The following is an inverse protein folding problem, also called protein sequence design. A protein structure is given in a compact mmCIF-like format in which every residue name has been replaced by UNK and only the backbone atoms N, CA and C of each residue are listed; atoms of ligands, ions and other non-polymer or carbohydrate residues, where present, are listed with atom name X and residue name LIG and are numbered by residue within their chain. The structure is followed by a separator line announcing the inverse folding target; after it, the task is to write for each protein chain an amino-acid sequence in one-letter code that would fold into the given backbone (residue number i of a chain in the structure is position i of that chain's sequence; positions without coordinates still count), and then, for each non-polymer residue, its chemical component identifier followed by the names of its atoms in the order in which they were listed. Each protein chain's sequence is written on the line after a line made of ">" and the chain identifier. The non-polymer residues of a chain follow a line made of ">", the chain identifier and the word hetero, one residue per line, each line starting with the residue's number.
data_IF_031329024932
#
_entry.id   IF_031329024932
#
_cell.length_a   1.000
_cell.length_b   1.000
_cell.length_c   1.000
_cell.angle_alpha   90.00
_cell.angle_beta   90.00
_cell.angle_gamma   90.00
#
_symmetry.space_group_name_H-M   'P 1'
#
loop_
_entity.id
_entity.type
_entity.pdbx_description
1 polymer ?
#
# COMPACT_ATOMS: atom_id res chain seq x y z
N UNK A 1 -23.17 -39.72 -7.09
CA UNK A 1 -23.48 -39.36 -8.41
C UNK A 1 -25.14 -38.21 -7.74
N UNK A 2 -24.68 -36.82 -7.55
CA UNK A 2 -26.25 -36.14 -7.94
C UNK A 2 -25.52 -34.54 -7.86
N UNK A 3 -25.74 -33.84 -8.85
CA UNK A 3 -26.41 -32.49 -9.10
C UNK A 3 -26.14 -31.13 -8.76
N UNK A 4 -25.40 -30.34 -9.34
CA UNK A 4 -25.54 -28.89 -9.01
C UNK A 4 -25.84 -28.36 -10.44
N UNK A 5 -27.60 -27.46 -10.08
CA UNK A 5 -27.89 -27.00 -10.84
C UNK A 5 -27.66 -25.22 -10.98
N UNK A 6 -26.62 -24.96 -11.90
CA UNK A 6 -26.99 -23.80 -12.34
C UNK A 6 -27.88 -22.83 -12.92
N UNK A 7 -29.05 -21.81 -12.11
CA UNK A 7 -29.96 -20.72 -12.46
C UNK A 7 -30.32 -21.04 -14.36
N UNK A 8 -31.39 -21.50 -14.95
CA UNK A 8 -31.46 -21.03 -16.10
C UNK A 8 -32.47 -19.66 -16.00
N UNK A 9 -32.23 -19.08 -16.95
CA UNK A 9 -33.27 -17.80 -16.92
C UNK A 9 -34.54 -18.50 -17.85
N UNK A 10 -35.98 -17.81 -16.40
CA UNK A 10 -37.09 -17.91 -16.86
C UNK A 10 -37.93 -17.88 -17.88
N UNK A 11 -37.97 -17.81 -19.25
CA UNK A 11 -38.73 -17.45 -20.74
C UNK A 11 -39.48 -18.58 -21.12
N UNK A 12 -40.82 -18.52 -21.18
CA UNK A 12 -41.52 -20.07 -21.84
C UNK A 12 -41.43 -19.71 -23.57
N UNK A 13 -41.14 -20.94 -24.30
CA UNK A 13 -40.52 -20.79 -25.43
C UNK A 13 -42.05 -21.23 -26.12
N UNK A 14 -42.78 -20.82 -27.42
CA UNK A 14 -44.01 -21.04 -27.95
C UNK A 14 -43.71 -22.54 -28.52
N UNK A 15 -44.70 -23.67 -28.67
CA UNK A 15 -44.45 -24.61 -29.52
C UNK A 15 -44.05 -24.19 -30.81
N UNK A 16 -43.38 -25.09 -31.28
CA UNK A 16 -43.35 -26.15 -32.80
C UNK A 16 -42.18 -26.17 -33.25
N UNK A 17 -41.68 -27.40 -33.35
CA UNK A 17 -40.92 -28.15 -34.67
C UNK A 17 -40.02 -28.75 -33.84
N UNK A 18 -39.62 -29.91 -33.43
CA UNK A 18 -38.93 -31.53 -33.12
C UNK A 18 -37.94 -31.49 -33.93
N UNK A 19 -36.79 -31.08 -34.26
CA UNK A 19 -35.69 -31.69 -34.63
C UNK A 19 -34.92 -31.75 -33.18
N UNK A 20 -34.09 -33.07 -33.61
CA UNK A 20 -33.80 -34.25 -32.74
C UNK A 20 -31.67 -33.11 -32.22
N UNK A 21 -32.45 -32.20 -31.25
CA UNK A 21 -31.27 -31.49 -30.70
C UNK A 21 -30.34 -32.54 -30.01
N UNK A 22 -29.76 -33.30 -30.29
CA UNK A 22 -28.58 -34.42 -28.92
C UNK A 22 -28.31 -32.66 -28.55
N UNK A 23 -28.33 -32.29 -27.33
CA UNK A 23 -27.86 -31.39 -26.10
C UNK A 23 -26.59 -32.36 -25.70
N UNK A 24 -25.22 -32.33 -25.95
CA UNK A 24 -23.81 -32.46 -25.74
C UNK A 24 -24.24 -31.94 -24.21
N UNK A 25 -24.55 -32.23 -23.34
CA UNK A 25 -24.44 -31.74 -22.51
C UNK A 25 -23.02 -31.89 -21.70
N UNK A 26 -21.90 -31.28 -21.72
CA UNK A 26 -20.69 -31.25 -21.25
C UNK A 26 -21.05 -31.33 -19.53
N UNK A 27 -20.95 -31.82 -18.97
CA UNK A 27 -20.40 -31.73 -17.20
C UNK A 27 -19.71 -30.71 -16.60
N UNK A 28 -20.14 -29.40 -16.39
CA UNK A 28 -19.47 -28.80 -16.65
C UNK A 28 -18.77 -28.54 -14.84
N UNK A 29 -19.16 -29.77 -14.00
CA UNK A 29 -18.99 -29.81 -12.15
C UNK A 29 -17.37 -30.13 -12.70
N UNK A 30 -17.05 -29.07 -11.88
CA UNK A 30 -15.43 -29.84 -10.81
C UNK A 30 -15.72 -30.67 -10.00
N UNK A 31 -15.03 -32.06 -9.94
CA UNK A 31 -14.89 -33.28 -9.40
C UNK A 31 -13.59 -33.11 -8.44
N UNK A 32 -13.51 -33.23 -7.15
CA UNK A 32 -12.12 -33.44 -6.20
C UNK A 32 -11.10 -34.32 -6.82
N UNK A 33 -12.07 -35.62 -7.70
CA UNK A 33 -11.17 -36.73 -8.04
C UNK A 33 -10.46 -36.37 -9.63
N UNK A 34 -10.86 -34.88 -10.49
CA UNK A 34 -10.47 -34.21 -11.48
C UNK A 34 -9.67 -33.46 -11.25
N UNK A 35 -9.96 -32.60 -9.78
CA UNK A 35 -9.60 -31.70 -9.88
C UNK A 35 -8.42 -31.14 -8.68
N UNK A 36 -7.05 -31.21 -10.00
CA UNK A 36 -5.72 -31.24 -9.04
C UNK A 36 -5.63 -29.88 -7.53
N UNK A 37 -6.28 -30.23 -6.08
CA UNK A 37 -5.99 -29.64 -5.08
C UNK A 37 -5.07 -30.30 -4.07
N UNK A 38 -3.60 -29.91 -3.94
CA UNK A 38 -2.66 -31.10 -2.92
C UNK A 38 -3.10 -30.35 -1.81
N UNK A 39 -3.49 -30.56 -1.32
CA UNK A 39 -3.93 -30.40 0.59
C UNK A 39 -2.70 -31.15 1.26
N UNK A 40 -2.55 -30.49 2.34
CA UNK A 40 -0.89 -31.25 2.78
C UNK A 40 0.26 -30.03 2.81
N UNK A 41 1.24 -30.23 3.89
CA UNK A 41 2.47 -30.07 3.13
C UNK A 41 3.19 -29.16 4.79
N UNK A 42 2.36 -28.97 5.71
CA UNK A 42 3.12 -28.29 6.53
C UNK A 42 2.10 -28.63 7.98
N UNK A 43 2.73 -29.61 8.93
CA UNK A 43 1.89 -29.93 10.34
C UNK A 43 2.71 -28.49 11.02
N UNK A 44 1.26 -27.96 11.97
CA UNK A 44 1.93 -26.88 12.88
C UNK A 44 2.99 -27.61 13.84
N UNK A 45 4.08 -26.78 14.23
CA UNK A 45 5.15 -27.40 15.13
C UNK A 45 4.38 -27.01 16.43
N UNK A 46 4.60 -28.11 17.54
CA UNK A 46 4.13 -27.99 18.44
C UNK A 46 3.89 -26.60 19.51
N UNK A 47 2.81 -25.48 19.27
CA UNK A 47 2.90 -24.69 20.11
C UNK A 47 2.75 -23.22 18.99
N UNK A 48 2.53 -23.17 17.80
CA UNK A 48 2.51 -22.03 16.69
C UNK A 48 0.72 -22.28 16.67
N UNK A 49 0.23 -21.05 17.16
CA UNK A 49 -1.11 -20.89 16.31
C UNK A 49 -0.59 -20.61 14.18
N UNK A 50 -1.28 -21.08 14.00
CA UNK A 50 -1.23 -21.85 12.44
C UNK A 50 -1.42 -19.76 11.87
N UNK A 51 -0.41 -19.75 11.09
CA UNK A 51 0.00 -18.85 9.94
C UNK A 51 -0.95 -18.53 9.26
N UNK A 52 -1.78 -17.59 8.78
CA UNK A 52 -2.28 -17.50 7.31
C UNK A 52 -1.86 -18.31 6.22
N UNK A 53 -0.03 -17.88 6.23
CA UNK A 53 0.46 -18.40 5.51
C UNK A 53 0.44 -20.03 5.07
N UNK A 54 0.30 -20.74 6.27
CA UNK A 54 0.77 -22.15 6.97
C UNK A 54 -0.75 -22.53 6.33
N UNK A 55 -1.69 -22.01 6.72
CA UNK A 55 -3.21 -22.28 5.91
C UNK A 55 -3.43 -22.64 4.22
N UNK A 56 -2.36 -21.50 4.39
CA UNK A 56 -2.71 -21.28 2.32
C UNK A 56 -1.98 -22.49 1.99
N UNK A 57 -0.66 -23.05 2.67
CA UNK A 57 0.05 -23.96 2.30
C UNK A 57 -1.11 -26.04 2.45
N UNK A 58 -1.70 -25.47 3.78
CA UNK A 58 -2.00 -26.80 3.94
C UNK A 58 -3.30 -27.17 3.20
N UNK A 59 -4.09 -25.50 2.78
CA UNK A 59 -5.26 -26.02 2.18
C UNK A 59 -4.73 -26.43 0.56
N UNK A 60 -4.00 -26.20 -0.22
CA UNK A 60 -3.29 -26.34 -1.25
C UNK A 60 -3.46 -25.02 -2.39
N UNK A 61 -3.61 -24.35 -1.86
CA UNK A 61 -3.76 -22.80 -2.57
C UNK A 61 -2.21 -21.92 -3.45
N UNK A 62 -1.29 -22.37 -2.14
CA UNK A 62 0.27 -22.21 -2.81
C UNK A 62 1.33 -22.89 -2.62
N UNK A 63 2.20 -22.64 -3.30
CA UNK A 63 3.29 -23.59 -3.08
C UNK A 63 4.70 -22.24 -3.03
N UNK A 64 5.69 -22.32 -1.88
CA UNK A 64 6.64 -21.37 -2.10
C UNK A 64 7.91 -22.06 -2.86
N UNK A 65 8.30 -21.32 -4.00
CA UNK A 65 9.53 -21.44 -5.33
C UNK A 65 10.72 -21.23 -4.22
N UNK A 66 11.01 -19.93 -3.83
CA UNK A 66 11.97 -18.83 -3.38
C UNK A 66 11.33 -18.32 -2.35
N UNK A 67 12.56 -17.81 -1.54
CA UNK A 67 12.48 -16.71 -0.32
C UNK A 67 11.67 -15.80 -1.17
N UNK A 68 10.13 -15.49 -0.66
CA UNK A 68 9.44 -14.27 -1.05
C UNK A 68 8.39 -14.44 -2.63
N UNK A 69 9.20 -15.34 -3.64
CA UNK A 69 8.41 -16.28 -4.66
C UNK A 69 7.62 -17.36 -4.54
N UNK A 70 6.46 -17.16 -4.99
CA UNK A 70 5.46 -18.18 -4.63
C UNK A 70 4.78 -18.82 -6.22
N UNK A 71 3.78 -20.36 -6.21
CA UNK A 71 3.49 -20.78 -7.06
C UNK A 71 2.23 -20.53 -6.53
N UNK A 72 1.30 -19.94 -7.22
CA UNK A 72 0.30 -20.21 -6.74
C UNK A 72 -0.62 -21.45 -7.72
N UNK A 73 -1.57 -22.03 -6.75
CA UNK A 73 -1.89 -23.73 -6.98
C UNK A 73 -3.48 -23.64 -7.82
N UNK A 74 -4.31 -24.59 -8.77
CA UNK A 74 -5.86 -24.32 -8.81
C UNK A 74 -6.41 -23.38 -7.76
N UNK A 75 -6.71 -23.34 -6.45
CA UNK A 75 -7.62 -22.75 -5.36
C UNK A 75 -7.04 -21.74 -5.50
N UNK A 76 -5.74 -21.01 -5.24
CA UNK A 76 -5.22 -19.86 -5.26
C UNK A 76 -5.61 -19.11 -6.14
N UNK A 77 -5.34 -19.97 -7.33
CA UNK A 77 -5.64 -19.15 -8.80
C UNK A 77 -7.14 -18.76 -9.25
N UNK A 78 -8.21 -19.28 -9.00
CA UNK A 78 -9.68 -19.30 -8.73
C UNK A 78 -10.11 -18.15 -7.83
N UNK A 79 -9.26 -18.00 -6.54
CA UNK A 79 -9.93 -16.91 -5.50
C UNK A 79 -9.23 -15.22 -6.95
N UNK A 80 -7.60 -15.55 -7.02
CA UNK A 80 -7.07 -14.75 -7.73
C UNK A 80 -8.00 -14.16 -8.79
N UNK A 81 -8.50 -14.99 -9.85
CA UNK A 81 -9.06 -14.61 -10.36
C UNK A 81 -10.62 -13.50 -10.72
N UNK A 82 -11.19 -14.47 -9.37
CA UNK A 82 -12.42 -13.82 -9.05
C UNK A 82 -12.12 -12.41 -8.22
N UNK A 83 -11.16 -12.24 -7.22
CA UNK A 83 -10.66 -10.94 -7.13
C UNK A 83 -10.19 -9.77 -8.18
N UNK A 84 -9.42 -10.19 -9.42
CA UNK A 84 -9.58 -9.82 -10.11
C UNK A 84 -10.48 -9.26 -11.14
N UNK A 85 -11.53 -10.61 -11.00
CA UNK A 85 -12.79 -9.95 -12.13
C UNK A 85 -13.52 -8.85 -11.40
N UNK A 86 -13.27 -8.92 -9.72
CA UNK A 86 -14.10 -7.69 -9.06
C UNK A 86 -13.51 -6.54 -9.44
N UNK A 87 -12.07 -6.48 -9.27
CA UNK A 87 -11.24 -5.68 -9.24
C UNK A 87 -11.66 -4.81 -10.88
N UNK A 88 -11.69 -5.52 -11.92
CA UNK A 88 -12.14 -5.24 -13.31
C UNK A 88 -13.54 -4.40 -13.61
N UNK A 89 -14.77 -5.20 -12.62
CA UNK A 89 -15.82 -4.65 -12.09
C UNK A 89 -15.83 -2.93 -12.40
N UNK A 90 -14.90 -2.63 -10.81
CA UNK A 90 -15.30 -1.35 -10.54
C UNK A 90 -14.44 -0.66 -11.01
N UNK A 91 -12.86 -1.21 -12.23
CA UNK A 91 -12.30 0.15 -12.42
C UNK A 91 -13.16 0.27 -13.88
N UNK A 92 -13.82 -0.52 -14.10
CA UNK A 92 -14.67 -0.34 -15.35
C UNK A 92 -15.58 0.68 -15.37
N UNK A 93 -16.44 0.87 -14.17
CA UNK A 93 -17.59 1.68 -13.58
C UNK A 93 -17.38 2.94 -13.23
N UNK A 94 -15.60 2.87 -13.73
CA UNK A 94 -15.04 4.81 -14.11
C UNK A 94 -14.39 5.21 -14.39
N UNK A 95 -14.93 4.09 -16.12
CA UNK A 95 -14.72 4.41 -17.35
C UNK A 95 -12.82 4.24 -17.90
N UNK A 96 -12.74 3.20 -16.44
CA UNK A 96 -10.81 2.85 -16.57
C UNK A 96 -10.68 1.84 -17.91
N UNK A 97 -9.85 1.74 -18.66
CA UNK A 97 -9.21 0.85 -19.55
C UNK A 97 -8.31 0.03 -19.06
N UNK A 98 -8.68 -1.10 -19.62
CA UNK A 98 -7.50 -2.16 -19.11
C UNK A 98 -6.39 -1.95 -19.94
N UNK A 99 -5.34 -2.32 -19.63
CA UNK A 99 -4.02 -2.63 -20.76
C UNK A 99 -2.98 -3.12 -19.63
N UNK A 100 -1.90 -3.75 -20.58
CA UNK A 100 -1.18 -4.75 -19.91
C UNK A 100 0.32 -4.06 -20.29
N UNK A 101 1.36 -3.78 -19.64
CA UNK A 101 2.14 -2.97 -19.75
C UNK A 101 3.58 -3.96 -19.75
N UNK A 102 4.64 -4.01 -20.29
CA UNK A 102 5.79 -4.45 -20.66
C UNK A 102 6.12 -5.05 -18.86
N UNK A 103 6.63 -6.04 -18.42
CA UNK A 103 7.41 -6.40 -17.06
C UNK A 103 8.83 -5.60 -17.20
N UNK A 104 9.58 -5.81 -18.11
CA UNK A 104 11.07 -5.12 -18.69
C UNK A 104 10.70 -3.80 -18.98
N UNK A 105 11.41 -2.94 -18.06
CA UNK A 105 11.95 -1.57 -18.39
C UNK A 105 13.35 -1.19 -18.51
N UNK A 106 13.63 -0.25 -19.01
CA UNK A 106 15.27 0.30 -19.26
C UNK A 106 15.70 1.17 -18.18
N UNK A 107 16.87 0.98 -17.74
CA UNK A 107 17.27 1.64 -17.25
C UNK A 107 17.43 3.33 -16.91
N UNK A 108 17.38 3.47 -18.30
CA UNK A 108 17.47 4.75 -19.00
C UNK A 108 16.49 5.82 -18.56
N UNK A 109 14.72 5.00 -18.91
CA UNK A 109 13.63 5.65 -18.33
C UNK A 109 13.57 6.11 -17.00
N UNK A 110 14.27 4.93 -16.04
CA UNK A 110 14.13 5.65 -14.87
C UNK A 110 15.49 5.97 -14.31
N UNK A 111 16.44 6.32 -14.94
CA UNK A 111 17.27 7.82 -14.40
C UNK A 111 16.54 8.98 -15.33
N UNK A 112 15.46 8.98 -15.90
CA UNK A 112 14.73 10.14 -16.21
C UNK A 112 14.12 10.85 -15.34
N UNK A 113 13.43 9.78 -14.39
CA UNK A 113 12.28 9.86 -13.76
C UNK A 113 12.90 9.96 -12.22
N UNK A 114 14.79 10.12 -11.91
CA UNK A 114 15.60 9.94 -10.87
C UNK A 114 14.98 9.52 -10.06
N UNK A 115 14.38 8.21 -10.87
CA UNK A 115 14.07 6.84 -9.16
C UNK A 115 15.46 5.75 -9.61
N UNK A 116 15.87 5.55 -10.53
CA UNK A 116 17.08 4.76 -10.73
C UNK A 116 18.59 5.15 -9.00
N UNK A 117 18.56 4.27 -8.36
CA UNK A 117 19.54 4.51 -7.41
C UNK A 117 20.22 3.27 -7.33
N UNK A 118 21.68 3.33 -7.03
CA UNK A 118 22.21 1.96 -6.59
C UNK A 118 21.41 1.34 -5.30
N UNK A 119 21.19 2.02 -4.38
CA UNK A 119 20.61 1.17 -2.88
C UNK A 119 19.31 1.25 -3.25
N UNK A 120 18.65 0.77 -4.27
CA UNK A 120 17.01 0.56 -4.40
C UNK A 120 16.73 -0.62 -4.38
N UNK A 121 15.55 -1.54 -4.00
CA UNK A 121 14.63 -2.38 -4.37
C UNK A 121 14.76 -2.74 -5.63
N UNK A 122 14.97 -2.20 -7.02
CA UNK A 122 15.38 -2.79 -8.32
C UNK A 122 15.81 -4.21 -8.73
N UNK A 123 15.23 -4.99 -9.06
CA UNK A 123 15.72 -6.16 -10.01
C UNK A 123 16.21 -5.82 -11.30
N UNK A 124 17.46 -5.97 -11.65
CA UNK A 124 18.72 -5.42 -12.33
C UNK A 124 18.77 -6.66 -13.09
N UNK A 125 18.94 -6.54 -14.70
CA UNK A 125 18.96 -8.04 -15.68
C UNK A 125 19.91 -6.91 -17.07
N UNK A 126 20.71 -7.38 -17.10
CA UNK A 126 21.88 -7.40 -18.38
C UNK A 126 21.61 -7.86 -19.94
N UNK A 127 21.10 -7.28 -20.75
CA UNK A 127 20.60 -8.59 -21.62
C UNK A 127 22.29 -8.82 -22.23
N UNK A 128 22.29 -10.05 -23.61
CA UNK A 128 23.43 -10.43 -24.40
C UNK A 128 23.99 -8.88 -25.29
N UNK A 129 23.65 -7.85 -25.17
CA UNK A 129 24.33 -6.69 -25.31
C UNK A 129 24.46 -5.83 -24.05
N UNK A 130 25.22 -6.43 -23.17
CA UNK A 130 25.19 -5.62 -22.22
C UNK A 130 24.32 -4.17 -21.67
N UNK A 131 23.34 -4.36 -22.68
CA UNK A 131 22.17 -3.17 -22.23
C UNK A 131 21.44 -3.17 -21.11
N UNK A 132 21.03 -2.16 -20.15
CA UNK A 132 20.37 -2.09 -18.68
C UNK A 132 19.18 -2.42 -18.67
N UNK A 133 18.81 -3.63 -18.18
CA UNK A 133 17.28 -3.51 -17.95
C UNK A 133 16.74 -3.80 -16.53
N UNK A 134 15.07 -3.55 -16.05
CA UNK A 134 15.31 -3.78 -14.67
C UNK A 134 13.57 -4.15 -15.27
N UNK A 135 13.20 -4.94 -13.87
CA UNK A 135 11.87 -5.60 -13.74
C UNK A 135 11.32 -4.83 -13.40
N UNK A 136 10.16 -4.39 -13.85
CA UNK A 136 9.64 -2.91 -12.75
C UNK A 136 8.71 -3.58 -11.98
N UNK A 137 9.12 -2.61 -10.52
CA UNK A 137 8.48 -2.69 -9.50
C UNK A 137 7.21 -1.98 -9.53
N UNK A 138 6.89 -1.13 -10.44
CA UNK A 138 5.78 -0.58 -10.77
C UNK A 138 6.00 0.14 -12.34
N UNK A 139 5.07 1.20 -12.54
CA UNK A 139 5.00 1.25 -14.42
C UNK A 139 4.82 3.05 -14.38
N UNK A 140 4.98 3.59 -13.00
CA UNK A 140 4.88 5.56 -13.51
C UNK A 140 5.67 5.76 -14.50
N UNK A 141 6.46 4.98 -14.97
CA UNK A 141 7.74 5.85 -15.93
C UNK A 141 7.26 5.30 -17.39
N UNK A 142 6.54 3.98 -17.20
CA UNK A 142 6.33 3.01 -18.87
C UNK A 142 5.13 3.81 -18.78
N UNK A 143 3.78 4.10 -17.93
CA UNK A 143 3.09 4.47 -19.00
C UNK A 143 2.69 5.88 -19.10
N UNK A 144 3.49 6.73 -18.43
CA UNK A 144 4.12 8.16 -18.83
C UNK A 144 4.56 8.20 -20.00
N UNK A 145 5.62 7.14 -20.32
CA UNK A 145 6.17 7.47 -21.60
C UNK A 145 5.38 7.27 -22.85
N UNK A 146 4.47 6.13 -22.56
CA UNK A 146 3.50 6.02 -23.64
C UNK A 146 2.34 7.36 -24.02
N UNK A 147 1.96 7.80 -22.35
CA UNK A 147 0.84 8.80 -22.71
C UNK A 147 1.50 10.30 -23.45
N UNK A 148 2.67 10.45 -23.50
CA UNK A 148 3.53 11.27 -23.77
C UNK A 148 4.02 11.45 -25.49
N UNK A 149 4.18 9.85 -25.95
CA UNK A 149 4.05 9.86 -27.68
C UNK A 149 2.79 9.66 -28.13
N UNK A 150 1.16 9.11 -27.38
CA UNK A 150 0.39 9.16 -27.88
C UNK A 150 -0.99 10.77 -27.81
N UNK A 151 -0.88 11.22 -26.46
CA UNK A 151 -1.62 12.27 -26.10
C UNK A 151 -1.22 13.46 -26.31
N UNK A 152 -2.06 14.26 -27.32
CA UNK A 152 -1.27 15.95 -27.43
C UNK A 152 -2.37 16.75 -27.20
N UNK A 153 -3.96 16.74 -27.10
CA UNK A 153 -4.95 17.99 -26.75
C UNK A 153 -5.34 16.77 -25.78
N UNK A 154 -5.96 18.15 -24.85
CA UNK A 154 -6.83 18.29 -23.99
C UNK A 154 -7.85 17.62 -23.85
N UNK A 155 -8.01 17.54 -25.09
CA UNK A 155 -9.99 16.86 -25.45
C UNK A 155 -9.06 14.83 -25.40
N UNK A 156 -8.34 14.26 -25.41
CA UNK A 156 -7.95 13.33 -25.38
C UNK A 156 -8.28 12.88 -23.48
N UNK A 157 -8.51 13.99 -22.88
CA UNK A 157 -8.16 13.65 -21.53
C UNK A 157 -10.00 14.18 -20.86
N UNK A 158 -9.96 13.39 -19.42
CA UNK A 158 -9.37 12.59 -18.53
C UNK A 158 -9.58 11.35 -19.40
N UNK A 159 -7.92 10.60 -19.29
CA UNK A 159 -7.29 9.07 -19.44
C UNK A 159 -7.28 8.58 -18.22
N UNK A 160 -7.92 7.56 -18.30
CA UNK A 160 -7.63 6.44 -17.06
C UNK A 160 -6.97 4.83 -17.25
N UNK A 161 -6.16 4.60 -17.43
CA UNK A 161 -5.55 3.40 -17.71
C UNK A 161 -5.05 2.32 -16.34
N UNK A 162 -5.44 1.01 -16.78
CA UNK A 162 -5.06 0.59 -15.48
C UNK A 162 -4.82 -1.04 -15.57
N UNK A 163 -3.51 -1.73 -15.28
CA UNK A 163 -2.82 -3.25 -15.56
C UNK A 163 -3.57 -4.28 -13.93
N UNK A 164 -3.54 -5.02 -14.17
CA UNK A 164 -3.14 -6.47 -13.52
C UNK A 164 -2.04 -7.33 -13.61
N UNK A 165 -0.85 -7.03 -12.97
CA UNK A 165 0.54 -7.23 -13.79
C UNK A 165 1.19 -8.35 -12.77
N UNK A 166 2.26 -8.33 -12.99
CA UNK A 166 3.26 -9.13 -11.87
C UNK A 166 4.12 -8.15 -11.43
N UNK A 167 4.64 -7.52 -10.29
CA UNK A 167 5.28 -6.57 -10.38
C UNK A 167 7.10 -7.60 -9.55
N UNK A 168 7.93 -6.48 -8.82
CA UNK A 168 9.30 -7.43 -9.03
C UNK A 168 9.60 -6.08 -8.04
N UNK A 169 9.95 -6.58 -6.50
CA UNK A 169 10.84 -5.80 -6.06
C UNK A 169 11.60 -7.20 -5.16
N UNK A 170 13.22 -6.14 -5.17
CA UNK A 170 14.47 -6.80 -4.39
C UNK A 170 14.30 -6.50 -2.69
N UNK A 171 12.55 -7.17 -2.59
CA UNK A 171 12.90 -7.60 -0.99
C UNK A 171 13.73 -7.69 -0.34
N UNK A 172 14.33 -6.86 0.86
CA UNK A 172 16.08 -7.61 1.76
C UNK A 172 15.59 -9.16 2.06
N UNK A 173 14.29 -8.57 3.10
CA UNK A 173 13.79 -9.77 3.91
C UNK A 173 12.22 -10.28 3.29
N UNK A 174 11.24 -11.18 2.23
CA UNK A 174 10.71 -11.28 2.51
C UNK A 174 9.91 -12.36 3.50
N UNK A 175 8.42 -11.74 3.97
CA UNK A 175 8.10 -12.25 5.23
C UNK A 175 6.62 -12.04 4.77
N UNK A 176 6.02 -13.33 5.63
CA UNK A 176 4.68 -13.38 6.13
C UNK A 176 3.51 -13.89 4.77
N UNK A 177 4.82 -14.50 4.14
CA UNK A 177 4.01 -15.48 2.97
C UNK A 177 3.48 -14.32 1.83
N UNK A 178 2.36 -14.21 1.02
CA UNK A 178 1.88 -13.14 0.68
C UNK A 178 1.80 -12.26 0.63
N UNK A 179 2.48 -11.77 1.97
CA UNK A 179 2.05 -10.47 2.57
C UNK A 179 3.04 -9.23 1.90
N UNK A 180 4.56 -9.74 2.04
CA UNK A 180 5.77 -9.08 1.55
C UNK A 180 6.77 -10.30 0.54
N UNK A 181 6.24 -9.98 -0.05
CA UNK A 181 6.92 -10.86 -1.27
C UNK A 181 7.84 -10.33 -1.96
N UNK A 182 8.75 -10.72 -3.19
CA UNK A 182 10.07 -10.50 -4.31
C UNK A 182 8.87 -10.22 -5.36
N UNK A 183 7.67 -11.39 -5.67
CA UNK A 183 7.07 -11.30 -7.07
C UNK A 183 5.47 -11.42 -6.45
N UNK A 184 4.90 -10.26 -6.58
CA UNK A 184 3.40 -10.23 -6.62
C UNK A 184 2.89 -9.19 -7.77
N UNK A 185 1.73 -10.16 -7.51
CA UNK A 185 0.74 -9.14 -8.48
C UNK A 185 -0.10 -8.31 -7.77
N UNK A 186 -0.01 -7.40 -8.87
CA UNK A 186 -0.71 -5.88 -8.52
C UNK A 186 -1.37 -5.47 -9.62
N UNK A 187 -3.11 -4.67 -8.90
CA UNK A 187 -3.34 -3.54 -10.36
C UNK A 187 -2.86 -2.38 -9.86
N UNK A 188 -2.60 -2.26 -10.79
CA UNK A 188 -2.13 -0.21 -11.06
C UNK A 188 -2.76 0.72 -12.06
N UNK A 189 -3.87 1.28 -11.85
CA UNK A 189 -4.16 2.54 -12.41
C UNK A 189 -3.46 3.57 -12.32
N UNK A 190 -3.53 4.29 -13.33
CA UNK A 190 -2.85 5.58 -13.91
C UNK A 190 -3.94 6.35 -14.24
N UNK A 191 -3.49 7.53 -13.81
CA UNK A 191 -4.73 9.05 -14.50
C UNK A 191 -4.20 10.28 -15.29
N UNK A 192 -4.38 10.47 -16.09
CA UNK A 192 -4.12 11.89 -16.85
C UNK A 192 -4.54 12.78 -16.97
N UNK A 193 -4.85 14.00 -16.56
CA UNK A 193 -6.16 15.06 -16.56
C UNK A 193 -5.26 16.43 -17.05
N UNK A 194 -5.87 17.28 -17.62
CA UNK A 194 -5.11 18.89 -17.98
C UNK A 194 -5.12 19.90 -17.03
N UNK A 195 -5.91 19.25 -16.21
CA UNK A 195 -5.74 20.28 -14.77
C UNK A 195 -5.72 19.83 -13.37
N UNK A 196 -5.04 20.50 -12.51
CA UNK A 196 -4.88 19.97 -11.17
C UNK A 196 -6.60 19.91 -10.46
N UNK A 197 -7.50 20.44 -10.64
CA UNK A 197 -8.62 20.54 -10.13
C UNK A 197 -9.72 19.37 -11.04
N UNK A 198 -9.53 18.70 -12.29
CA UNK A 198 -9.71 17.74 -12.47
C UNK A 198 -9.08 16.44 -12.09
N UNK A 199 -7.46 16.26 -11.79
CA UNK A 199 -7.11 15.44 -11.44
C UNK A 199 -7.15 15.09 -9.74
N UNK A 200 -7.77 16.33 -9.20
CA UNK A 200 -8.54 15.94 -7.85
C UNK A 200 -9.94 15.20 -7.90
N UNK A 201 -10.57 15.83 -8.87
CA UNK A 201 -12.16 14.99 -9.11
C UNK A 201 -11.81 13.92 -9.89
N UNK A 202 -10.81 13.15 -10.70
CA UNK A 202 -10.94 11.83 -10.38
C UNK A 202 -10.22 11.19 -9.62
N UNK A 203 -9.06 11.78 -8.56
CA UNK A 203 -8.75 10.99 -7.39
C UNK A 203 -9.80 10.52 -6.88
N UNK A 204 -10.81 11.63 -6.35
CA UNK A 204 -12.01 11.28 -5.72
C UNK A 204 -12.98 10.31 -6.14
N UNK A 205 -12.98 10.22 -7.69
CA UNK A 205 -13.73 9.23 -8.50
C UNK A 205 -13.03 7.51 -8.13
N UNK A 206 -11.71 8.19 -7.80
CA UNK A 206 -10.69 6.48 -7.93
C UNK A 206 -11.33 5.65 -6.28
N UNK A 207 -11.54 6.97 -5.16
CA UNK A 207 -11.35 6.87 -3.79
C UNK A 207 -12.59 6.04 -4.11
N UNK A 208 -14.20 6.47 -4.33
CA UNK A 208 -15.07 6.17 -4.33
C UNK A 208 -15.08 4.62 -4.57
N UNK A 209 -14.74 4.33 -6.37
CA UNK A 209 -14.50 2.97 -6.39
C UNK A 209 -13.79 1.92 -5.85
N UNK A 210 -12.68 2.76 -5.12
CA UNK A 210 -11.94 1.47 -4.07
C UNK A 210 -13.04 1.18 -2.90
N UNK A 211 -13.25 2.31 -2.41
CA UNK A 211 -14.49 1.74 -1.48
C UNK A 211 -15.77 0.88 -1.77
N UNK A 212 -16.31 1.32 -2.87
CA UNK A 212 -16.92 0.45 -3.41
C UNK A 212 -17.09 -1.00 -3.52
N UNK A 213 -15.32 -1.01 -4.51
CA UNK A 213 -14.58 -2.43 -3.87
C UNK A 213 -14.92 -3.25 -2.65
N UNK A 214 -14.22 -2.38 -1.91
CA UNK A 214 -14.05 -2.86 -0.10
C UNK A 214 -15.01 -3.20 0.47
N UNK A 215 -16.35 -2.34 0.37
CA UNK A 215 -17.61 -2.84 0.70
C UNK A 215 -18.45 -4.17 0.15
N UNK A 216 -17.87 -4.34 -1.33
CA UNK A 216 -18.61 -5.73 -1.78
C UNK A 216 -17.64 -7.33 -1.39
N UNK A 217 -16.45 -6.73 -0.95
CA UNK A 217 -15.61 -7.59 -0.12
C UNK A 217 -16.50 -8.00 1.06
N UNK A 218 -17.09 -6.92 1.89
CA UNK A 218 -17.67 -7.17 2.99
C UNK A 218 -16.72 -7.44 4.35
N UNK A 219 -15.47 -6.82 4.15
CA UNK A 219 -14.52 -7.06 5.09
C UNK A 219 -14.20 -5.37 5.58
N UNK A 220 -13.76 -5.49 7.11
CA UNK A 220 -13.90 -3.95 7.74
C UNK A 220 -12.33 -3.37 7.41
N UNK A 221 -12.87 -2.25 6.89
CA UNK A 221 -11.19 -1.80 6.45
C UNK A 221 -11.11 0.12 6.79
N UNK A 222 -10.09 0.49 6.88
CA UNK A 222 -9.36 1.87 7.26
C UNK A 222 -9.47 2.45 6.26
N UNK A 223 -9.89 3.67 5.96
CA UNK A 223 -8.69 4.73 4.87
C UNK A 223 -8.05 5.89 5.41
N UNK A 224 -6.38 5.58 5.63
CA UNK A 224 -5.63 6.37 6.85
C UNK A 224 -4.79 7.46 5.21
N UNK A 225 -4.73 8.76 6.02
CA UNK A 225 -3.93 9.27 5.51
C UNK A 225 -2.53 9.00 5.50
N UNK A 226 -1.79 8.93 4.38
CA UNK A 226 -0.28 8.71 4.32
C UNK A 226 0.31 9.54 3.59
N UNK A 227 2.19 9.48 3.71
CA UNK A 227 3.03 10.29 3.14
C UNK A 227 3.28 10.09 1.71
N UNK A 228 3.19 10.28 0.72
CA UNK A 228 3.58 10.45 -0.25
C UNK A 228 4.80 9.66 -0.94
N UNK A 229 5.90 9.56 0.16
CA UNK A 229 6.93 9.09 0.09
C UNK A 229 7.97 9.81 -1.41
N UNK A 230 8.34 8.32 -2.14
CA UNK A 230 9.24 8.71 -3.08
C UNK A 230 8.39 8.31 -4.76
N UNK A 231 7.46 8.33 -4.37
CA UNK A 231 6.35 8.52 -5.42
C UNK A 231 6.08 9.94 -5.71
N UNK A 232 6.02 10.55 -4.98
CA UNK A 232 5.47 12.17 -4.74
C UNK A 232 4.27 12.65 -5.60
N UNK A 233 3.99 13.88 -4.65
CA UNK A 233 2.32 14.20 -4.40
C UNK A 233 2.55 15.35 -2.89
N UNK A 234 1.42 15.66 -2.83
CA UNK A 234 0.85 16.41 -1.58
C UNK A 234 -0.32 15.35 -0.99
N UNK A 235 -1.07 14.48 -1.50
CA UNK A 235 -1.93 13.59 -1.30
C UNK A 235 -2.14 12.30 -1.06
N UNK A 236 -2.22 11.98 -0.52
CA UNK A 236 -2.18 10.02 -0.24
C UNK A 236 -2.67 9.22 0.66
N UNK A 237 -3.93 8.04 -0.08
CA UNK A 237 -4.80 7.47 1.25
C UNK A 237 -4.28 6.17 0.84
N UNK A 238 -4.14 5.12 2.46
CA UNK A 238 -3.91 3.87 2.22
C UNK A 238 -4.91 3.46 2.52
N UNK A 239 -5.24 2.34 1.86
CA UNK A 239 -6.32 1.41 2.71
C UNK A 239 -5.74 0.34 3.80
N UNK A 240 -5.99 -0.28 4.46
CA UNK A 240 -6.22 -0.88 5.52
C UNK A 240 -6.92 -2.11 5.95
N UNK A 241 -6.29 -3.05 6.00
CA UNK A 241 -7.17 -4.15 6.92
C UNK A 241 -6.69 -4.11 8.33
N UNK A 242 -7.44 -4.32 10.00
CA UNK A 242 -7.13 -3.95 10.96
C UNK A 242 -6.36 -5.34 11.13
N UNK A 243 -5.46 -6.00 11.13
CA UNK A 243 -4.76 -6.95 11.98
C UNK A 243 -3.80 -6.73 12.48
N UNK A 244 -3.38 -7.95 14.01
CA UNK A 244 -1.57 -8.02 14.59
C UNK A 244 -0.96 -8.07 13.80
N UNK A 245 -1.05 -8.74 12.54
CA UNK A 245 -0.02 -9.35 11.56
C UNK A 245 0.49 -8.18 10.79
N UNK A 246 -0.10 -6.39 10.68
CA UNK A 246 -0.06 -5.96 10.10
C UNK A 246 1.69 -5.02 10.00
N UNK A 247 2.36 -4.67 9.27
CA UNK A 247 3.55 -3.87 9.61
C UNK A 247 3.27 -2.17 9.95
N UNK A 248 2.24 -1.81 9.39
CA UNK A 248 1.76 -0.63 9.67
C UNK A 248 1.10 -0.15 11.01
N UNK A 249 1.48 1.48 11.50
CA UNK A 249 1.01 1.53 12.88
C UNK A 249 -0.16 2.64 12.07
N UNK A 250 -1.44 2.70 11.99
CA UNK A 250 -2.44 3.59 12.07
C UNK A 250 -3.22 3.56 13.04
N UNK A 251 -3.62 4.95 13.08
CA UNK A 251 -4.01 5.65 14.29
C UNK A 251 -5.54 6.25 13.77
N UNK A 252 -6.73 5.64 14.41
CA UNK A 252 -8.01 6.29 14.01
C UNK A 252 -8.44 7.13 15.23
N UNK A 253 -9.33 7.55 15.25
CA UNK A 253 -10.15 8.30 16.08
C UNK A 253 -11.78 7.78 16.33
N UNK A 254 -11.92 7.27 17.41
CA UNK A 254 -13.09 6.37 18.33
C UNK A 254 -14.40 7.66 18.12
N UNK A 255 -13.93 8.52 17.64
CA UNK A 255 -15.14 9.61 17.12
C UNK A 255 -15.88 9.90 15.93
N UNK A 256 -14.94 10.04 15.35
CA UNK A 256 -14.77 10.58 13.94
C UNK A 256 -14.33 9.93 12.84
N UNK A 257 -14.14 9.98 11.64
CA UNK A 257 -13.47 9.03 10.46
C UNK A 257 -12.01 9.70 10.33
N UNK A 258 -11.78 10.38 11.58
CA UNK A 258 -10.12 10.55 11.02
C UNK A 258 -9.39 8.85 11.49
N UNK A 259 -8.50 8.49 10.13
CA UNK A 259 -7.30 8.08 10.54
C UNK A 259 -6.11 8.26 9.29
N UNK A 260 -4.74 8.25 10.44
CA UNK A 260 -3.59 8.62 9.85
C UNK A 260 -2.47 7.21 9.52
N UNK A 261 -1.70 7.31 9.03
CA UNK A 261 -0.30 6.27 9.06
C UNK A 261 0.15 7.23 10.34
N UNK A 262 1.03 6.35 11.24
CA UNK A 262 1.78 6.94 12.20
C UNK A 262 2.94 7.83 11.58
N UNK A 263 3.36 7.93 9.90
CA UNK A 263 4.24 8.79 9.57
C UNK A 263 3.29 10.18 9.13
N UNK A 264 2.00 10.28 9.35
CA UNK A 264 1.57 11.55 9.07
C UNK A 264 0.22 11.70 10.01
N UNK A 265 0.31 11.01 11.01
CA UNK A 265 -0.82 11.70 11.75
C UNK A 265 -0.62 12.73 12.56
N UNK A 266 -1.12 13.91 13.05
CA UNK A 266 -1.37 15.15 13.37
C UNK A 266 -1.82 15.16 15.09
N UNK A 267 -0.88 15.74 16.04
CA UNK A 267 -1.17 16.10 17.16
C UNK A 267 -2.09 17.49 17.47
N UNK A 268 -3.51 17.61 17.95
CA UNK A 268 -3.87 18.71 18.10
C UNK A 268 -3.50 19.43 19.11
N UNK A 269 -2.90 20.87 19.31
CA UNK A 269 -2.33 21.11 20.25
C UNK A 269 -3.59 22.38 20.78
N UNK A 270 -3.79 21.65 21.92
CA UNK A 270 -4.85 22.54 22.77
C UNK A 270 -4.07 23.82 23.51
N UNK A 271 -3.69 24.89 23.13
CA UNK A 271 -3.14 26.16 23.83
C UNK A 271 -1.22 26.17 23.88
N UNK A 272 -1.09 27.33 23.86
CA UNK A 272 0.50 27.30 23.64
C UNK A 272 1.26 27.79 24.60
N UNK A 273 0.47 27.20 25.82
CA UNK A 273 1.07 27.88 27.31
C UNK A 273 2.33 27.21 27.48
N UNK A 274 3.57 27.89 28.38
CA UNK A 274 4.69 27.16 28.45
C UNK A 274 4.87 26.17 28.99
N UNK A 275 4.78 25.05 28.07
CA UNK A 275 4.96 23.68 29.17
C UNK A 275 6.77 23.54 29.40
N UNK A 276 7.13 22.59 30.11
CA UNK A 276 8.60 22.47 30.38
C UNK A 276 9.09 21.46 29.72
N UNK A 277 10.32 22.01 29.40
CA UNK A 277 10.94 21.33 28.23
C UNK A 277 11.66 20.55 28.89
N UNK A 278 11.84 19.27 27.14
CA UNK A 278 12.96 18.07 27.92
C UNK A 278 13.88 17.94 26.49
N UNK A 279 14.90 17.91 27.02
CA UNK A 279 16.38 18.27 25.43
C UNK A 279 16.39 16.62 25.35
N UNK A 280 16.58 16.48 23.53
CA UNK A 280 17.21 14.97 23.44
C UNK A 280 18.44 15.74 22.69
N UNK A 281 19.67 15.07 22.79
CA UNK A 281 20.70 14.79 21.96
C UNK A 281 21.06 14.11 20.70
N UNK A 282 21.06 14.26 19.24
CA UNK A 282 21.10 13.94 18.44
C UNK A 282 22.94 13.97 17.54
N UNK A 283 23.63 13.64 16.72
CA UNK A 283 23.80 13.85 15.53
C UNK A 283 23.50 14.02 14.35
N UNK A 284 23.66 14.51 13.11
CA UNK A 284 24.03 14.37 11.66
C UNK A 284 24.58 13.02 11.75
N UNK A 285 24.09 12.13 10.35
CA UNK A 285 24.89 11.68 9.43
C UNK A 285 26.06 11.40 8.96
N UNK A 286 26.72 12.46 8.86
CA UNK A 286 28.23 13.07 8.30
C UNK A 286 28.72 13.43 10.14
N UNK A 287 28.27 13.07 11.05
CA UNK A 287 28.77 13.75 12.19
C UNK A 287 29.45 14.68 12.69
N UNK A 288 29.16 16.11 11.83
CA UNK A 288 29.72 17.25 11.85
C UNK A 288 28.26 17.93 13.49
N UNK A 289 27.25 18.08 13.01
CA UNK A 289 26.41 18.73 12.95
C UNK A 289 25.94 18.02 14.36
N UNK A 290 25.66 18.75 15.86
CA UNK A 290 24.76 18.38 16.76
C UNK A 290 23.11 19.16 17.06
N UNK A 291 22.51 17.75 16.96
CA UNK A 291 20.92 18.52 16.72
C UNK A 291 20.43 18.07 18.13
N UNK A 292 19.83 19.28 18.54
CA UNK A 292 19.28 19.36 19.99
C UNK A 292 17.70 19.45 19.42
N UNK A 293 16.59 18.70 20.06
CA UNK A 293 15.75 18.30 19.85
C UNK A 293 14.82 18.42 21.05
N UNK A 294 14.06 19.51 21.40
CA UNK A 294 13.17 20.43 22.27
C UNK A 294 12.00 19.94 21.99
N UNK A 295 11.31 19.18 23.27
CA UNK A 295 9.59 18.63 23.16
C UNK A 295 8.68 18.95 24.54
N UNK A 296 7.94 19.07 24.89
CA UNK A 296 7.59 19.40 25.91
C UNK A 296 7.95 18.21 26.81
N UNK A 297 7.94 18.37 28.36
CA UNK A 297 8.91 17.19 29.20
C UNK A 297 7.27 16.06 29.70
N UNK A 298 7.91 14.93 29.07
CA UNK A 298 6.88 13.69 28.84
C UNK A 298 6.58 13.82 30.66
N UNK A 299 7.29 14.13 31.45
CA UNK A 299 6.62 13.88 32.78
C UNK A 299 6.65 15.27 33.75
N UNK A 300 6.17 15.23 34.65
CA UNK A 300 5.98 16.77 35.54
C UNK A 300 7.23 16.69 36.23
N UNK A 301 8.34 15.98 36.36
CA UNK A 301 9.14 16.29 36.83
C UNK A 301 10.51 16.14 36.21
N UNK A 302 10.82 15.94 35.35
CA UNK A 302 11.55 16.04 34.32
C UNK A 302 12.65 16.98 34.73
N UNK A 303 13.63 17.21 35.06
CA UNK A 303 14.43 18.50 34.86
C UNK A 303 14.75 18.68 33.88
N UNK A 304 14.54 19.80 33.22
CA UNK A 304 15.27 20.67 31.97
C UNK A 304 16.40 20.73 31.18
N UNK A 305 17.24 20.46 32.62
CA UNK A 305 18.61 20.39 32.38
C UNK A 305 19.85 19.63 31.85
N UNK A 306 19.11 18.18 32.10
CA UNK A 306 19.71 17.41 31.51
C UNK A 306 19.72 16.42 30.37
N UNK A 307 20.23 16.13 29.09
CA UNK A 307 19.57 15.42 27.88
C UNK A 307 19.14 14.50 28.48
N UNK A 308 17.44 14.07 27.94
CA UNK A 308 16.92 12.16 28.08
C UNK A 308 18.05 11.42 27.73
N UNK A 309 17.93 10.05 27.61
CA UNK A 309 18.66 9.20 27.13
C UNK A 309 18.49 9.31 25.67
N UNK A 310 19.27 8.78 24.46
CA UNK A 310 19.01 8.91 23.64
C UNK A 310 18.08 7.20 22.88
N UNK A 311 18.39 6.32 23.92
CA UNK A 311 17.71 5.45 23.67
C UNK A 311 16.16 5.53 23.66
N UNK A 312 15.41 6.15 24.32
CA UNK A 312 14.07 6.62 24.62
C UNK A 312 13.78 7.11 23.41
N UNK A 313 14.15 7.83 22.59
CA UNK A 313 13.90 9.01 21.80
C UNK A 313 12.86 8.28 21.44
N UNK A 314 12.71 7.14 20.72
CA UNK A 314 11.07 6.57 19.93
C UNK A 314 10.23 6.71 20.87
N UNK A 315 10.03 6.50 21.96
CA UNK A 315 8.54 6.81 22.63
C UNK A 315 8.34 8.26 22.56
N UNK A 316 9.08 9.59 22.79
CA UNK A 316 8.69 10.40 22.92
C UNK A 316 8.75 11.59 22.04
N UNK A 317 9.54 11.09 21.04
CA UNK A 317 9.76 11.98 19.79
C UNK A 317 9.39 11.21 18.48
N UNK A 318 8.28 12.25 17.53
CA UNK A 318 8.17 11.10 16.31
C UNK A 318 8.87 11.86 15.59
N UNK A 319 9.80 10.94 15.28
CA UNK A 319 11.02 11.22 13.98
C UNK A 319 11.16 10.96 12.45
N UNK A 320 9.51 10.68 12.39
CA UNK A 320 9.05 11.04 10.79
C UNK A 320 8.97 12.59 10.99
N UNK A 321 8.63 13.46 11.64
CA UNK A 321 8.19 14.51 12.01
C UNK A 321 9.91 15.47 11.77
N UNK A 322 10.74 14.62 11.97
CA UNK A 322 12.37 15.35 11.87
C UNK A 322 13.05 14.98 10.25
N UNK A 323 12.53 13.54 10.21
CA UNK A 323 12.79 13.24 8.47
C UNK A 323 12.32 14.18 7.70
N UNK A 324 11.30 14.75 7.82
CA UNK A 324 9.93 15.51 6.86
C UNK A 324 10.86 16.92 6.85
N UNK A 325 11.64 17.39 8.05
CA UNK A 325 12.42 18.96 7.79
C UNK A 325 13.75 18.42 7.32
N UNK A 326 13.79 17.32 6.38
CA UNK A 326 15.33 17.32 5.37
C UNK A 326 16.52 17.15 6.76
N UNK A 327 16.37 16.62 7.80
CA UNK A 327 17.48 16.85 8.59
C UNK A 327 18.02 15.94 8.27
N UNK A 328 19.31 15.48 8.31
CA UNK A 328 20.27 14.04 8.14
C UNK A 328 20.67 13.45 9.44
N UNK A 329 19.50 13.28 10.29
CA UNK A 329 19.53 12.62 11.77
C UNK A 329 20.46 11.11 11.84
N UNK A 330 21.34 10.74 12.13
CA UNK A 330 21.27 9.29 12.67
C UNK A 330 20.33 8.98 13.88
N UNK A 331 19.96 7.77 13.87
CA UNK A 331 18.95 7.15 14.42
C UNK A 331 19.69 5.63 14.89
N UNK A 332 21.21 5.54 14.42
CA UNK A 332 21.14 4.23 14.45
C UNK A 332 22.62 3.65 15.48
N UNK A 333 22.52 5.21 16.07
CA UNK A 333 23.80 5.10 17.20
C UNK A 333 23.76 4.57 18.18
N UNK A 334 24.63 3.61 18.88
CA UNK A 334 24.54 3.25 19.96
C UNK A 334 24.79 4.07 20.72
N UNK A 335 23.69 4.27 21.83
CA UNK A 335 23.69 5.33 23.09
C UNK A 335 25.38 5.27 23.78
N UNK A 336 26.05 4.70 23.99
CA UNK A 336 27.34 5.00 24.65
C UNK A 336 28.75 5.20 23.92
N UNK A 337 28.26 5.53 22.71
CA UNK A 337 29.26 5.68 21.53
C UNK A 337 28.98 7.49 21.39
N UNK A 338 27.66 8.12 21.54
CA UNK A 338 27.05 9.48 21.35
C UNK A 338 28.00 10.22 21.95
N UNK A 339 28.01 10.39 23.21
CA UNK A 339 28.44 11.21 24.36
C UNK A 339 29.75 11.51 23.40
N UNK A 340 30.59 10.82 23.05
CA UNK A 340 32.17 10.77 22.53
C UNK A 340 31.66 11.51 21.58
N UNK A 341 30.80 11.20 20.03
CA UNK A 341 30.70 12.10 18.97
C UNK A 341 30.22 13.23 19.00
N UNK A 342 29.37 13.67 20.00
CA UNK A 342 28.61 14.75 20.45
C UNK A 342 29.72 15.80 20.51
N UNK A 343 30.85 15.82 21.28
CA UNK A 343 31.88 16.32 21.94
C UNK A 343 32.95 16.96 20.07
N UNK A 344 32.99 16.27 19.37
CA UNK A 344 33.70 16.48 18.34
C UNK A 344 32.86 17.30 17.19
N UNK A 345 31.53 17.09 17.37
CA UNK A 345 30.55 18.60 16.09
C UNK A 345 31.37 19.93 16.40
N UNK A 346 30.96 19.93 15.09
CA UNK A 346 31.36 21.53 14.45
C UNK A 346 30.35 22.61 14.63
N UNK A 347 29.32 22.30 14.60
CA UNK A 347 27.54 22.90 14.76
C UNK A 347 26.89 22.04 15.30
N UNK A 348 26.02 23.21 15.82
CA UNK A 348 24.73 22.93 16.54
C UNK A 348 23.17 23.49 15.84
N UNK A 349 22.06 22.13 15.62
CA UNK A 349 20.95 22.52 15.05
C UNK A 349 19.55 22.68 15.81
N UNK A 350 19.06 23.32 16.36
CA UNK A 350 17.91 23.35 17.10
C UNK A 350 16.65 23.33 16.73
N UNK A 351 16.37 21.80 16.85
CA UNK A 351 14.57 21.67 16.55
C UNK A 351 13.65 21.81 18.12
N UNK A 352 12.40 22.55 17.24
CA UNK A 352 11.55 22.45 18.60
C UNK A 352 10.70 22.50 18.63
N UNK A 353 9.55 21.62 19.00
CA UNK A 353 8.31 21.10 19.49
C UNK A 353 7.29 22.21 19.23
N UNK A 354 5.83 22.14 18.44
CA UNK A 354 5.03 23.47 18.32
C UNK A 354 4.92 23.96 19.74
N UNK A 355 5.05 23.05 20.56
CA UNK A 355 4.28 23.87 21.86
C UNK A 355 5.67 24.18 22.99
N UNK A 356 6.76 24.03 22.30
CA UNK A 356 7.92 24.69 22.68
C UNK A 356 8.44 26.12 21.77
N UNK A 357 8.88 27.38 22.56
CA UNK A 357 9.06 28.27 22.29
C UNK A 357 10.67 28.42 21.52
N UNK A 358 10.44 28.48 20.17
CA UNK A 358 11.63 28.60 19.31
C UNK A 358 12.84 29.98 20.58
N UNK A 359 13.47 29.63 21.09
CA UNK A 359 14.55 30.29 21.60
C UNK A 359 15.62 31.58 20.33
N UNK A 360 15.75 30.86 19.00
CA UNK A 360 16.58 31.55 18.31
C UNK A 360 15.98 31.55 16.84
N UNK A 361 16.25 32.65 15.84
CA UNK A 361 15.83 32.36 14.56
C UNK A 361 16.14 31.76 13.74
N UNK A 362 17.17 30.85 14.01
CA UNK A 362 17.72 29.72 13.33
C UNK A 362 17.02 28.42 13.43
N UNK A 363 16.21 28.31 14.54
CA UNK A 363 15.61 27.07 14.95
C UNK A 363 14.60 26.40 14.11
N UNK A 364 14.21 25.69 14.12
CA UNK A 364 13.11 24.91 12.91
C UNK A 364 12.42 24.64 13.81
N UNK A 365 11.09 24.47 13.51
CA UNK A 365 9.60 23.87 14.47
C UNK A 365 8.97 23.01 13.55
N UNK A 366 8.70 22.33 14.61
CA UNK A 366 7.57 21.06 13.76
C UNK A 366 6.94 20.44 14.84
N UNK A 367 6.07 19.53 14.21
CA UNK A 367 5.25 18.93 15.92
C UNK A 367 6.16 17.34 16.04
N UNK A 368 7.11 17.79 17.12
CA UNK A 368 8.17 16.47 17.58
C UNK A 368 7.31 15.28 18.50
N UNK A 369 6.50 15.84 19.28
CA UNK A 369 6.20 15.11 20.15
C UNK A 369 5.39 13.70 19.76
N UNK A 370 5.57 12.25 20.46
CA UNK A 370 5.36 11.23 19.87
C UNK A 370 3.78 11.00 20.70
N UNK A 371 2.99 10.49 19.26
CA UNK A 371 1.34 9.94 20.12
C UNK A 371 1.43 8.93 21.12
N UNK A 372 0.81 8.96 22.08
CA UNK A 372 0.31 8.07 22.71
C UNK A 372 -2.01 7.48 22.94
N UNK A 373 -1.48 6.14 22.94
CA UNK A 373 -3.45 5.90 22.85
C UNK A 373 -4.06 6.90 23.29
N UNK A 374 -5.08 7.44 23.14
CA UNK A 374 -5.94 8.20 24.05
C UNK A 374 -5.18 9.84 23.85
N UNK A 375 -4.81 10.29 23.02
CA UNK A 375 -4.47 11.30 22.15
C UNK A 375 -5.40 12.04 21.72
N UNK A 376 -5.87 13.47 22.01
CA UNK A 376 -7.28 13.91 21.72
C UNK A 376 -7.10 13.89 19.65
N UNK A 377 -8.05 13.78 19.08
CA UNK A 377 -8.00 14.11 18.10
C UNK A 377 -7.91 15.11 17.34
N UNK A 378 -6.90 15.07 16.30
CA UNK A 378 -6.86 16.77 15.48
C UNK A 378 -8.52 17.02 14.72
N UNK A 379 -8.72 16.36 14.41
CA UNK A 379 -10.42 16.54 13.56
C UNK A 379 -11.35 17.15 14.11
N UNK A 380 -11.15 16.49 16.05
CA UNK A 380 -13.22 16.34 16.30
C UNK A 380 -12.76 16.80 18.12
N UNK A 381 -13.45 17.71 18.26
CA UNK A 381 -13.03 18.36 19.92
C UNK A 381 -13.73 16.95 21.18
N UNK A 382 -14.25 15.41 20.89
CA UNK A 382 -14.28 14.86 21.85
C UNK A 382 -13.81 12.99 21.54
N UNK A 383 -12.98 13.16 20.51
CA UNK A 383 -12.76 11.79 20.48
C UNK A 383 -11.12 11.97 20.45
N UNK A 384 -10.76 10.64 20.55
CA UNK A 384 -9.38 10.09 21.07
C UNK A 384 -8.89 9.17 20.20
N UNK A 385 -7.52 9.47 19.82
CA UNK A 385 -6.60 8.58 19.15
C UNK A 385 -6.38 6.91 19.41
N UNK A 386 -6.26 6.22 18.55
CA UNK A 386 -5.76 4.35 18.68
C UNK A 386 -4.72 4.19 18.18
N UNK A 387 -4.10 3.73 18.24
CA UNK A 387 -3.09 2.86 17.35
C UNK A 387 -3.46 1.29 17.37
N UNK A 388 -3.39 1.03 15.50
CA UNK A 388 -3.47 -0.33 15.49
C UNK A 388 -2.98 -0.78 14.39
N UNK A 389 -2.35 -1.76 14.86
CA UNK A 389 -1.43 -3.14 13.46
C UNK A 389 -2.36 -3.31 12.63
N UNK A 390 -2.22 -2.49 11.00
CA UNK A 390 -2.71 -2.86 9.89
C UNK A 390 -2.24 -3.42 8.65
N UNK A 391 -2.68 -4.35 7.60
CA UNK A 391 -1.98 -4.57 6.10
C UNK A 391 -2.71 -3.42 5.41
N UNK A 392 -1.65 -2.56 4.95
CA UNK A 392 -1.68 -1.91 3.77
C UNK A 392 -2.12 -2.68 2.61
N UNK A 393 -3.53 -2.80 2.08
CA UNK A 393 -3.83 -3.39 0.47
C UNK A 393 -4.09 -2.69 -0.19
N UNK A 394 -3.98 -1.48 -0.09
CA UNK A 394 -4.18 -0.61 -1.57
C UNK A 394 -3.84 0.73 -1.18
N UNK A 395 -3.06 1.70 -2.33
CA UNK A 395 -2.84 2.97 -1.97
C UNK A 395 -3.44 3.72 -3.43
N UNK A 396 -3.50 5.02 -2.76
CA UNK A 396 -3.92 6.08 -3.76
C UNK A 396 -3.12 7.27 -3.40
N UNK A 397 -2.18 8.04 -4.96
CA UNK A 397 -1.70 8.73 -4.68
C UNK A 397 -2.00 9.92 -5.93
N UNK A 398 -1.81 11.54 -5.34
CA UNK A 398 -2.15 12.14 -6.25
C UNK A 398 -0.87 12.84 -6.84
N UNK A 399 -0.30 12.46 -7.72
CA UNK A 399 1.12 12.63 -8.20
C UNK A 399 1.54 13.87 -8.90
N UNK A 400 0.65 14.78 -8.98
CA UNK A 400 0.47 16.21 -9.75
C UNK A 400 1.61 16.00 -11.20
N UNK A 401 2.58 16.97 -11.36
CA UNK A 401 3.40 16.89 -12.73
C UNK A 401 5.00 16.22 -12.55
N UNK A 402 4.63 15.03 -11.40
CA UNK A 402 5.96 14.35 -11.16
C UNK A 402 6.63 13.90 -12.14
N UNK A 403 5.85 13.08 -12.83
CA UNK A 403 6.61 12.13 -13.89
C UNK A 403 6.19 13.00 -14.86
N UNK A 404 5.51 13.59 -15.42
CA UNK A 404 4.97 13.71 -16.75
C UNK A 404 5.77 15.43 -17.14
N UNK A 405 6.33 16.14 -15.95
CA UNK A 405 7.50 17.13 -16.90
C UNK A 405 9.36 16.52 -16.60
N UNK A 406 8.97 15.78 -16.26
CA UNK A 406 10.61 14.99 -16.40
C UNK A 406 10.13 14.07 -17.72
N UNK A 407 9.50 13.44 -18.03
CA UNK A 407 9.28 12.55 -19.15
C UNK A 407 8.54 13.35 -20.46
N UNK A 408 8.26 14.56 -20.43
CA UNK A 408 8.12 15.52 -21.48
C UNK A 408 6.50 15.08 -21.98
N UNK A 409 5.57 14.44 -20.98
CA UNK A 409 4.54 14.00 -21.19
C UNK A 409 2.97 15.07 -21.75
N UNK A 410 3.20 16.39 -22.31
CA UNK A 410 2.88 17.44 -22.73
C UNK A 410 1.09 17.58 -23.34
N UNK A 411 0.77 18.57 -22.74
CA UNK A 411 -0.69 18.40 -23.31
C UNK A 411 -1.18 19.71 -24.02
N UNK A 412 -1.88 19.94 -24.80
CA UNK A 412 -2.14 21.46 -25.12
C UNK A 412 -3.64 21.88 -24.68
N UNK A 413 -3.52 22.95 -23.68
CA UNK A 413 -4.82 23.71 -23.10
C UNK A 413 -5.77 23.99 -23.89
N UNK A 414 -6.75 24.24 -23.97
CA UNK A 414 -8.50 24.80 -24.24
C UNK A 414 -7.92 26.16 -24.52
N UNK A 415 -7.96 26.81 -25.86
CA UNK A 415 -7.46 27.89 -26.31
C UNK A 415 -6.30 28.61 -26.21
N UNK A 416 -5.66 27.73 -25.98
CA UNK A 416 -3.98 28.29 -25.85
C UNK A 416 -3.58 28.96 -26.80
N UNK A 417 -2.98 30.19 -26.87
CA UNK A 417 -1.50 30.11 -27.71
C UNK A 417 -0.44 30.25 -26.27
N UNK A 418 -0.51 29.93 -25.77
CA UNK A 418 0.61 29.28 -24.33
C UNK A 418 1.47 27.93 -24.26
N UNK A 419 1.48 27.44 -25.74
CA UNK A 419 2.34 25.82 -25.97
C UNK A 419 1.53 25.06 -24.71
N UNK A 420 1.81 24.50 -24.87
CA UNK A 420 1.67 22.40 -24.13
C UNK A 420 2.21 22.51 -22.63
N UNK A 421 1.24 22.15 -21.60
CA UNK A 421 1.55 21.58 -20.20
C UNK A 421 1.73 20.32 -19.65
N UNK A 422 2.48 19.75 -18.76
CA UNK A 422 2.39 19.02 -18.34
C UNK A 422 1.27 18.15 -17.51
N UNK A 423 1.04 17.32 -18.28
CA UNK A 423 -0.47 16.14 -17.52
C UNK A 423 -0.33 16.33 -16.38
N UNK A 424 -1.07 16.53 -15.18
CA UNK A 424 -1.38 16.00 -13.77
C UNK A 424 -1.71 14.77 -14.08
N UNK A 425 -1.29 13.45 -12.81
CA UNK A 425 -1.16 12.40 -13.30
C UNK A 425 -1.46 11.80 -11.11
N UNK A 426 -2.46 10.86 -11.15
CA UNK A 426 -2.35 10.05 -10.28
C UNK A 426 -2.19 8.72 -10.34
N UNK A 427 -1.79 8.18 -9.32
CA UNK A 427 -1.47 6.49 -9.18
C UNK A 427 -2.02 5.68 -8.22
N UNK A 428 -2.94 4.64 -8.66
CA UNK A 428 -3.68 3.82 -7.92
C UNK A 428 -3.64 2.51 -7.84
N UNK A 429 -2.85 1.85 -6.51
CA UNK A 429 -2.68 0.47 -6.57
C UNK A 429 -3.40 -0.32 -5.87
N UNK A 430 -3.46 -1.45 -5.75
CA UNK A 430 -4.18 -2.55 -5.05
C UNK A 430 -3.71 -4.15 -4.83
N UNK A 431 -2.80 -4.11 -3.79
CA UNK A 431 -1.63 -5.87 -4.26
C UNK A 431 -2.95 -6.65 -4.15
N UNK A 432 -3.20 -7.46 -5.24
CA UNK A 432 -4.05 -8.25 -5.36
C UNK A 432 -3.59 -9.91 -4.50
N UNK A 433 -2.47 -10.13 -4.52
CA UNK A 433 -1.75 -11.47 -4.35
C UNK A 433 -1.90 -10.84 -2.87
N UNK A 434 -1.29 -9.54 -2.18
CA UNK A 434 -1.38 -9.28 -0.99
C UNK A 434 -3.00 -9.30 -0.03
N UNK A 435 -3.82 -8.58 -1.00
CA UNK A 435 -5.14 -9.24 -0.62
C UNK A 435 -5.29 -10.67 -0.07
N UNK A 436 -5.04 -11.83 -1.22
CA UNK A 436 -5.36 -13.05 -0.43
C UNK A 436 -4.42 -13.25 0.65
N UNK A 437 -3.10 -12.77 0.65
CA UNK A 437 -3.05 -12.86 1.87
C UNK A 437 -3.34 -12.71 3.66
N UNK A 438 -4.10 -11.19 2.78
CA UNK A 438 -4.76 -10.46 4.16
C UNK A 438 -6.09 -11.03 4.65
N UNK A 439 -6.91 -11.07 3.56
CA UNK A 439 -8.41 -12.27 3.55
C UNK A 439 -8.06 -13.40 4.37
N UNK A 440 -6.49 -14.02 4.21
CA UNK A 440 -6.58 -15.12 4.98
C UNK A 440 -6.19 -15.24 6.22
N UNK A 441 -5.46 -13.99 6.61
CA UNK A 441 -4.72 -13.61 7.78
C UNK A 441 -5.96 -13.10 8.89
N UNK A 442 -6.98 -12.37 8.06
CA UNK A 442 -8.17 -11.69 8.89
C UNK A 442 -9.32 -12.86 8.94
N UNK A 443 -9.39 -13.88 8.06
CA UNK A 443 -11.07 -14.21 8.29
C UNK A 443 -10.82 -16.05 8.55
N UNK A 444 -9.45 -16.46 9.08
CA UNK A 444 -8.80 -17.70 9.21
C UNK A 444 -9.31 -17.90 10.85
N UNK A 445 -9.92 -19.12 10.94
CA UNK A 445 -10.01 -19.31 12.47
C UNK A 445 -9.95 -21.10 12.65
N UNK A 446 -10.17 -21.13 13.86
CA UNK A 446 -9.52 -22.74 14.78
C UNK A 446 -9.99 -24.01 13.40
N UNK A 447 -10.85 -23.45 12.28
CA UNK A 447 -11.65 -24.74 11.25
C UNK A 447 -10.91 -24.76 9.83
N UNK A 448 -10.16 -23.32 10.00
CA UNK A 448 -9.27 -23.18 8.16
C UNK A 448 -10.03 -21.69 7.75
N UNK A 449 -9.39 -21.63 6.43
CA UNK A 449 -9.70 -20.11 5.69
C UNK A 449 -11.41 -19.79 5.82
N UNK A 450 -11.41 -18.77 6.01
CA UNK A 450 -13.17 -18.38 5.59
C UNK A 450 -12.72 -17.46 4.52
N UNK A 451 -13.37 -17.21 3.40
CA UNK A 451 -13.25 -16.47 2.27
C UNK A 451 -14.52 -15.92 1.86
N UNK A 452 -14.48 -14.49 1.92
CA UNK A 452 -15.54 -13.60 1.19
C UNK A 452 -16.46 -14.46 -0.04
N UNK A 453 -17.72 -15.08 0.17
CA UNK A 453 -18.75 -15.17 -1.29
C UNK A 453 -18.20 -14.82 -2.53
N UNK A 454 -17.81 -13.63 -2.67
CA UNK A 454 -17.80 -13.13 -4.05
C UNK A 454 -16.12 -13.53 -4.57
N UNK A 455 -15.14 -14.12 -3.85
CA UNK A 455 -13.92 -14.62 -4.23
C UNK A 455 -13.59 -15.96 -3.77
N UNK A 456 -14.54 -16.49 -2.48
CA UNK A 456 -14.34 -17.70 -2.94
C UNK A 456 -14.07 -18.92 -3.80
N UNK A 457 -13.30 -20.17 -3.84
CA UNK A 457 -12.71 -20.90 -5.19
C UNK A 457 -13.95 -21.37 -5.63
N UNK A 458 -15.07 -21.85 -4.80
CA UNK A 458 -16.31 -22.28 -5.16
C UNK A 458 -17.25 -21.77 -4.39
N UNK A 459 -18.31 -22.05 -4.71
CA UNK A 459 -19.54 -21.20 -3.83
C UNK A 459 -20.25 -22.54 -3.01
N UNK A 460 -20.64 -23.29 -3.02
CA UNK A 460 -20.87 -24.56 -2.18
C UNK A 460 -19.70 -26.11 -2.57
N UNK A 461 -19.27 -26.59 -1.36
CA UNK A 461 -19.10 -28.40 -1.64
C UNK A 461 -20.11 -29.19 -1.39
N UNK A 462 -19.75 -30.33 -2.21
CA UNK A 462 -21.14 -31.19 -1.90
C UNK A 462 -20.31 -32.30 -1.86
N UNK A 463 -20.31 -32.63 -0.38
CA UNK A 463 -20.26 -34.07 -0.15
C UNK A 463 -20.75 -35.07 0.57
N UNK A 464 -20.57 -36.43 0.14
CA UNK A 464 -21.36 -37.57 0.14
C UNK A 464 -20.76 -37.86 1.43
N UNK A 465 -21.80 -38.41 2.95
CA UNK A 465 -21.79 -38.97 3.74
C UNK A 465 -21.26 -40.31 3.41
N UNK A 466 -20.92 -41.12 2.49
CA UNK A 466 -21.23 -42.54 2.26
C UNK A 466 -20.45 -43.03 2.99
N UNK A 467 -21.30 -44.38 3.76
CA UNK A 467 -20.80 -45.18 4.59
C UNK A 467 -18.82 -45.47 4.91
N UNK A 468 -18.10 -45.61 5.78
CA UNK A 468 -17.35 -46.54 5.96
C UNK A 468 -17.47 -47.71 5.44
N UNK A 469 -16.82 -47.98 4.73
CA UNK A 469 -16.42 -49.66 4.25
C UNK A 469 -14.84 -49.89 3.94
#
# INVERSE_FOLDING_TARGET
>A
MLVVLSRFPKGKPPYKSARCLRYLSVDSRSRLSTFWAPTGGRSPQDGDQDDSHALLVRGGFLRQAHSGVFHLLPLGLRVQHKLETLIDKHMESIGASKISLSSISTEELWRQSGRYSANSELLRVNDRRESGFLLSPTHEEEITSLASGMIQSYKDLPLRLYQIGRKYRDEKRPRQGLLRAKEFLMKDLYTFDFSQENALATYELVRQAYNNLFDELNIPYLVANADSGNMGGKLSHEYHFASPKGEDNVWSCDSCSYAANEEVVEQRCDDPSPVPEAIFEGISTDRKTKIIIHIPAPEPHTPSTTPLPWSRIHKHVNLHAIKRLSIPIDTGIEPSTLHSLLAETTSQLHVHDLRTPASSPSSLSADLTALHPGSPCPSCASGHLHARKAIEVAHTFHLGTRYSAPLSALVSLPNSTAGKVPMHMGCHGIGVSRMMGAMAALLADGTGLNWPRVVAPFECLVASTGAVV
#
